data_IF_635030572860
#
_entry.id   IF_635030572860
#
_cell.length_a   1.000
_cell.length_b   1.000
_cell.length_c   1.000
_cell.angle_alpha   90.00
_cell.angle_beta   90.00
_cell.angle_gamma   90.00
#
_symmetry.space_group_name_H-M   'P 1'
#
loop_
_entity.id
_entity.type
_entity.pdbx_description
1 polymer ?
#
# COMPACT_ATOMS: atom_id res chain seq x y z
N UNK A 1 10.33 18.95 4.77
CA UNK A 1 9.94 17.70 4.98
C UNK A 1 9.51 17.00 3.42
N UNK A 2 9.99 16.00 3.45
CA UNK A 2 9.38 14.66 2.78
C UNK A 2 8.39 13.51 3.67
N UNK A 3 7.35 14.01 3.30
CA UNK A 3 6.60 12.99 3.95
C UNK A 3 5.89 11.50 3.28
N UNK A 4 6.18 10.42 3.52
CA UNK A 4 5.68 8.90 3.26
C UNK A 4 4.41 8.81 3.88
N UNK A 5 3.50 8.38 3.16
CA UNK A 5 1.93 8.51 3.65
C UNK A 5 1.28 6.66 3.40
N UNK A 6 1.71 5.78 3.51
CA UNK A 6 1.42 4.50 3.62
C UNK A 6 -0.54 4.66 3.50
N UNK A 7 -0.69 4.05 2.54
CA UNK A 7 -2.70 4.34 2.71
C UNK A 7 -3.27 2.64 2.10
N UNK A 8 -4.45 2.09 3.04
CA UNK A 8 -4.48 1.03 2.19
C UNK A 8 -6.51 1.65 2.34
N UNK A 9 -7.29 -0.06 1.46
CA UNK A 9 -8.71 0.05 2.05
C UNK A 9 -9.20 0.42 3.12
N UNK A 10 -8.62 1.01 4.54
CA UNK A 10 -9.48 0.82 5.75
C UNK A 10 -9.94 1.95 5.79
N UNK A 11 -11.01 2.07 6.65
CA UNK A 11 -11.37 3.64 7.40
C UNK A 11 -10.46 4.05 7.97
N UNK A 12 -9.38 3.42 8.56
CA UNK A 12 -8.26 4.11 9.05
C UNK A 12 -7.23 4.74 8.42
N UNK A 13 -7.23 4.33 7.31
CA UNK A 13 -6.28 4.84 6.10
C UNK A 13 -7.00 6.11 5.13
N UNK A 14 -8.77 6.20 5.68
CA UNK A 14 -8.87 7.46 5.64
C UNK A 14 -8.70 8.54 6.38
N UNK A 15 -9.30 8.59 7.30
CA UNK A 15 -8.89 9.31 8.64
C UNK A 15 -7.16 9.50 8.76
N UNK A 16 -6.38 8.77 8.62
CA UNK A 16 -5.14 9.05 8.54
C UNK A 16 -4.69 10.15 7.16
N UNK A 17 -4.72 9.92 6.42
CA UNK A 17 -5.01 11.04 5.10
C UNK A 17 -5.87 12.40 5.30
N UNK A 18 -6.83 12.13 6.04
CA UNK A 18 -7.41 13.62 6.46
C UNK A 18 -6.98 14.32 7.61
N UNK A 19 -6.21 13.58 8.70
CA UNK A 19 -5.46 13.68 9.48
C UNK A 19 -4.46 15.04 8.93
N UNK A 20 -3.42 14.49 8.30
CA UNK A 20 -1.79 14.40 7.56
C UNK A 20 -2.26 15.92 6.73
N UNK A 21 -3.25 15.84 5.81
CA UNK A 21 -3.59 16.97 5.06
C UNK A 21 -4.20 18.12 5.65
N UNK A 22 -5.20 17.87 6.72
CA UNK A 22 -5.20 19.06 7.66
C UNK A 22 -4.12 19.46 8.45
N UNK A 23 -3.39 18.56 9.06
CA UNK A 23 -1.91 19.06 10.18
C UNK A 23 -1.00 19.94 8.71
N UNK A 24 -0.79 19.82 7.77
CA UNK A 24 0.30 19.76 6.69
C UNK A 24 -0.21 20.78 6.01
N UNK A 25 -1.48 21.46 5.26
CA UNK A 25 -2.29 21.85 4.75
C UNK A 25 -0.95 23.63 4.41
N UNK A 26 -0.84 23.97 5.54
CA UNK A 26 -0.17 25.28 5.92
C UNK A 26 0.88 24.91 6.10
N UNK A 27 1.94 24.23 6.11
CA UNK A 27 3.12 24.30 6.89
C UNK A 27 4.08 24.09 4.90
N UNK A 28 5.10 25.15 4.88
CA UNK A 28 5.71 25.62 3.81
C UNK A 28 6.73 24.08 3.74
N UNK A 29 6.93 23.92 2.11
CA UNK A 29 7.65 22.66 1.91
C UNK A 29 7.64 21.17 2.10
N UNK A 30 6.91 21.31 2.13
CA UNK A 30 6.25 19.91 2.40
C UNK A 30 6.13 19.20 1.17
N UNK A 31 6.17 17.88 0.90
CA UNK A 31 6.08 17.25 -0.03
C UNK A 31 5.51 15.69 0.55
N UNK A 32 4.20 15.41 0.19
CA UNK A 32 3.44 13.99 0.78
C UNK A 32 3.69 13.48 -0.69
N UNK A 33 4.72 12.47 -0.22
CA UNK A 33 4.20 10.56 -1.19
C UNK A 33 3.02 9.80 -0.87
N UNK A 34 1.75 9.69 -1.79
CA UNK A 34 0.75 8.61 -1.09
C UNK A 34 1.43 7.42 -1.29
N UNK A 35 1.46 5.92 -0.68
CA UNK A 35 2.13 4.95 -0.56
C UNK A 35 1.21 3.76 -0.71
N UNK A 36 0.76 2.89 -1.73
CA UNK A 36 -0.06 2.10 -1.48
C UNK A 36 0.92 1.05 -2.08
N UNK A 37 0.74 -0.41 -1.11
CA UNK A 37 1.45 -1.82 -1.60
C UNK A 37 0.28 -3.11 -1.77
N UNK A 38 0.65 -3.40 -2.87
CA UNK A 38 -0.14 -4.08 -3.63
C UNK A 38 -0.43 -5.44 -3.32
N UNK A 39 -1.49 -6.33 -3.01
CA UNK A 39 -1.41 -7.56 -2.64
C UNK A 39 -0.60 -8.44 -3.38
N UNK A 40 0.16 -9.37 -2.96
CA UNK A 40 0.56 -10.45 -3.91
C UNK A 40 -0.47 -11.00 -4.45
N UNK A 41 -0.20 -12.05 -5.30
CA UNK A 41 -1.06 -12.82 -5.99
C UNK A 41 -1.07 -13.74 -5.58
N UNK A 42 -2.34 -14.39 -5.24
CA UNK A 42 -2.86 -16.03 -4.33
C UNK A 42 -1.73 -17.24 -4.81
N UNK A 43 -1.46 -17.89 -4.29
CA UNK A 43 -0.35 -19.08 -4.66
C UNK A 43 -0.99 -19.94 -5.33
N UNK A 44 -2.52 -20.05 -5.23
CA UNK A 44 -3.10 -20.93 -6.16
C UNK A 44 -3.08 -20.12 -7.63
N UNK A 45 -2.91 -19.33 -7.90
CA UNK A 45 -2.75 -18.77 -9.36
C UNK A 45 -1.37 -18.88 -10.13
N UNK A 46 -0.28 -19.28 -9.04
CA UNK A 46 1.26 -18.91 -9.32
C UNK A 46 1.58 -20.63 -9.48
N UNK A 47 1.35 -21.53 -8.54
CA UNK A 47 0.93 -22.55 -8.68
C UNK A 47 0.23 -23.38 -10.08
N UNK A 48 1.11 -24.43 -10.99
CA UNK A 48 0.18 -25.32 -11.81
C UNK A 48 0.49 -26.50 -10.78
N UNK A 49 -0.93 -27.46 -10.70
CA UNK A 49 -1.05 -29.08 -10.69
C UNK A 49 -1.45 -29.21 -12.46
N UNK A 50 0.06 -29.73 -12.31
CA UNK A 50 0.46 -30.53 -13.70
C UNK A 50 -0.65 -31.77 -14.09
N UNK A 51 -1.07 -31.78 -15.29
CA UNK A 51 -2.04 -33.29 -15.69
C UNK A 51 -1.41 -33.48 -16.82
N UNK A 52 -1.39 -35.00 -16.68
CA UNK A 52 -0.85 -36.15 -17.51
C UNK A 52 -1.17 -36.30 -18.73
N UNK A 53 -2.36 -35.62 -18.83
CA UNK A 53 -3.35 -35.21 -20.35
C UNK A 53 -2.17 -34.48 -20.97
N UNK A 54 -1.92 -34.10 -22.05
CA UNK A 54 -1.76 -33.10 -22.42
C UNK A 54 -2.87 -32.19 -23.24
N UNK A 55 -4.02 -32.42 -23.61
CA UNK A 55 -4.85 -31.92 -24.35
C UNK A 55 -5.45 -30.83 -22.90
N UNK A 56 -5.92 -31.48 -21.99
CA UNK A 56 -6.09 -30.95 -20.26
C UNK A 56 -4.90 -30.24 -19.28
N UNK A 57 -4.17 -30.28 -19.90
CA UNK A 57 -3.12 -28.94 -19.13
C UNK A 57 -2.91 -28.18 -20.35
N UNK A 58 -3.63 -27.94 -21.58
CA UNK A 58 -3.56 -26.92 -22.47
C UNK A 58 -4.47 -26.17 -21.68
N UNK A 59 -5.59 -26.71 -21.63
CA UNK A 59 -7.40 -26.19 -21.23
C UNK A 59 -6.69 -25.39 -19.68
N UNK A 60 -6.44 -26.41 -18.70
CA UNK A 60 -6.09 -25.73 -17.55
C UNK A 60 -5.09 -24.29 -17.43
N UNK A 61 -4.00 -24.52 -18.62
CA UNK A 61 -2.84 -23.33 -18.84
C UNK A 61 -3.51 -22.06 -19.22
N UNK A 62 -4.68 -22.43 -20.35
CA UNK A 62 -5.64 -21.51 -20.86
C UNK A 62 -6.33 -20.55 -19.66
N UNK A 63 -7.00 -21.64 -18.68
CA UNK A 63 -7.46 -21.38 -17.30
C UNK A 63 -7.11 -20.87 -16.76
N UNK A 64 -5.79 -20.88 -15.86
CA UNK A 64 -5.15 -20.32 -15.39
C UNK A 64 -4.44 -18.58 -15.92
N UNK A 65 -4.38 -18.75 -16.76
CA UNK A 65 -3.74 -16.94 -17.45
C UNK A 65 -5.06 -16.66 -17.53
N UNK A 66 -6.28 -16.89 -17.70
CA UNK A 66 -7.01 -15.90 -17.42
C UNK A 66 -7.69 -15.55 -16.30
N UNK A 67 -7.51 -16.47 -15.01
CA UNK A 67 -7.60 -16.29 -13.85
C UNK A 67 -6.70 -15.09 -13.41
N UNK A 68 -5.67 -15.23 -13.86
CA UNK A 68 -4.20 -14.45 -13.39
C UNK A 68 -4.50 -13.15 -14.18
N UNK A 69 -5.11 -13.12 -15.10
CA UNK A 69 -5.25 -11.60 -16.15
C UNK A 69 -6.46 -11.01 -15.16
N UNK A 70 -7.65 -11.84 -14.62
CA UNK A 70 -8.97 -11.58 -14.00
C UNK A 70 -7.91 -10.81 -12.42
N UNK A 71 -7.51 -11.52 -12.30
CA UNK A 71 -7.00 -10.71 -10.71
C UNK A 71 -6.47 -9.97 -10.93
N UNK A 72 -5.45 -9.53 -11.91
CA UNK A 72 -4.03 -8.29 -12.11
C UNK A 72 -4.91 -7.02 -12.47
N UNK A 73 -6.25 -7.59 -13.27
CA UNK A 73 -7.03 -5.89 -13.56
C UNK A 73 -7.93 -5.68 -12.54
N UNK A 74 -8.42 -6.81 -11.67
CA UNK A 74 -9.22 -6.31 -9.96
C UNK A 74 -8.02 -5.68 -9.14
N UNK A 75 -6.91 -6.22 -9.21
CA UNK A 75 -6.28 -5.42 -8.07
C UNK A 75 -5.68 -3.66 -8.51
N UNK A 76 -5.88 -4.05 -9.84
CA UNK A 76 -5.37 -2.09 -10.63
C UNK A 76 -6.64 -1.99 -10.33
N UNK A 77 -7.42 -2.36 -10.34
CA UNK A 77 -8.69 -0.96 -10.55
C UNK A 77 -8.79 -0.82 -8.80
N UNK A 78 -8.82 -1.80 -7.97
CA UNK A 78 -8.23 -1.20 -6.69
C UNK A 78 -7.32 -0.54 -6.51
N UNK A 79 -6.12 -0.49 -7.12
CA UNK A 79 -5.31 0.28 -6.39
C UNK A 79 -5.32 2.05 -6.57
N UNK A 80 -6.01 2.20 -7.99
CA UNK A 80 -6.64 3.50 -8.81
C UNK A 80 -7.60 3.61 -7.98
N UNK A 81 -8.69 2.87 -7.09
CA UNK A 81 -9.41 3.52 -6.10
C UNK A 81 -8.91 3.99 -4.97
N UNK A 82 -7.35 3.32 -4.32
CA UNK A 82 -7.70 3.47 -3.02
C UNK A 82 -7.04 5.02 -3.12
N UNK A 83 -5.98 4.98 -3.85
CA UNK A 83 -4.78 6.16 -4.30
C UNK A 83 -6.04 7.34 -5.01
N UNK A 84 -6.80 7.32 -5.58
CA UNK A 84 -8.16 8.13 -5.64
C UNK A 84 -8.35 8.26 -4.30
N UNK A 85 -9.19 7.84 -4.03
CA UNK A 85 -9.88 8.45 -2.25
C UNK A 85 -9.12 9.42 -1.70
N UNK A 86 -7.36 8.41 -1.46
CA UNK A 86 -6.83 9.09 -0.65
C UNK A 86 -6.15 10.81 -1.33
N UNK A 87 -5.92 11.08 -2.80
CA UNK A 87 -6.49 12.03 -3.58
C UNK A 87 -7.11 12.70 -3.17
N UNK A 88 -8.39 12.63 -2.95
CA UNK A 88 -9.96 13.40 -3.14
C UNK A 88 -9.89 13.99 -1.56
N UNK A 89 -9.61 12.93 -0.49
CA UNK A 89 -8.81 13.35 0.75
C UNK A 89 -7.87 14.44 1.30
N UNK A 90 -7.09 14.67 1.02
CA UNK A 90 -5.75 15.79 0.64
C UNK A 90 -6.72 16.60 0.04
N UNK A 91 -7.29 16.84 -0.81
CA UNK A 91 -8.01 18.18 -1.59
C UNK A 91 -8.69 18.51 -0.62
N UNK A 92 -9.44 17.96 0.11
CA UNK A 92 -10.66 18.18 1.01
C UNK A 92 -10.05 19.03 1.84
N UNK A 93 -8.91 18.13 2.50
CA UNK A 93 -8.35 18.90 3.61
C UNK A 93 -7.89 19.80 3.28
N UNK A 94 -7.87 20.85 2.01
CA UNK A 94 -7.01 21.83 1.59
C UNK A 94 -5.24 21.71 1.38
N UNK A 95 -4.96 20.70 1.54
CA UNK A 95 -3.83 20.39 1.15
C UNK A 95 -3.26 20.38 -0.60
N UNK A 96 -2.14 21.24 -0.81
CA UNK A 96 -1.36 21.65 -2.35
C UNK A 96 -1.24 20.45 -2.86
N UNK A 97 -1.62 20.08 -3.98
CA UNK A 97 -1.33 18.88 -4.64
C UNK A 97 -0.59 18.40 -5.72
N UNK A 98 -0.08 20.07 -5.71
CA UNK A 98 1.41 20.32 -7.01
C UNK A 98 2.56 19.75 -5.38
N UNK A 99 2.36 19.36 -4.59
CA UNK A 99 3.19 18.97 -3.78
C UNK A 99 3.10 17.31 -3.07
N UNK A 100 2.27 16.77 -4.01
CA UNK A 100 1.83 15.33 -4.37
C UNK A 100 2.23 14.48 -4.98
N UNK A 101 3.02 13.53 -4.71
CA UNK A 101 3.76 12.14 -5.51
C UNK A 101 2.73 11.05 -5.47
N UNK A 102 2.28 10.37 -6.09
CA UNK A 102 1.50 8.89 -5.92
C UNK A 102 2.59 7.54 -6.03
N UNK A 103 2.92 6.64 -5.76
CA UNK A 103 3.74 5.41 -5.87
C UNK A 103 3.19 4.11 -5.02
N UNK A 104 3.50 2.92 -5.81
CA UNK A 104 3.29 1.55 -5.11
C UNK A 104 4.34 0.61 -4.93
N UNK A 105 3.99 0.02 -4.08
CA UNK A 105 4.88 -1.12 -3.59
C UNK A 105 4.33 -2.64 -4.12
N UNK A 106 5.22 -3.98 -4.39
CA UNK A 106 4.73 -4.92 -5.21
C UNK A 106 4.80 -6.56 -4.04
N UNK A 107 5.63 -6.07 -3.18
CA UNK A 107 6.39 -6.77 -2.45
C UNK A 107 5.43 -7.94 -1.31
N UNK A 108 5.31 -8.82 -1.17
CA UNK A 108 4.95 -9.72 0.17
C UNK A 108 4.99 -8.94 1.33
N UNK A 109 6.36 -8.05 1.80
CA UNK A 109 6.20 -7.87 3.13
C UNK A 109 6.31 -6.33 3.26
N UNK A 110 5.07 -5.41 3.14
CA UNK A 110 4.54 -3.99 3.77
C UNK A 110 5.42 -3.76 3.98
N UNK A 111 6.01 -3.63 5.82
CA UNK A 111 6.93 -2.94 6.23
C UNK A 111 7.99 -3.01 5.79
N UNK A 112 8.76 -3.77 4.69
CA UNK A 112 9.39 -3.35 4.35
C UNK A 112 9.69 -2.02 2.99
N UNK A 113 8.67 -2.78 2.32
CA UNK A 113 8.17 -1.73 1.12
C UNK A 113 8.20 -0.65 1.41
N UNK A 114 7.07 -0.39 2.69
CA UNK A 114 7.35 1.10 2.82
C UNK A 114 8.60 1.71 3.31
N UNK A 115 9.39 1.01 3.65
CA UNK A 115 11.01 1.46 4.01
C UNK A 115 11.88 1.74 3.19
N UNK A 116 11.85 1.09 1.97
CA UNK A 116 12.64 0.76 0.90
C UNK A 116 12.11 1.80 0.11
N UNK A 117 10.79 2.27 -0.08
CA UNK A 117 10.39 3.24 -0.45
C UNK A 117 10.67 4.92 0.14
N UNK A 118 10.80 4.63 1.92
CA UNK A 118 11.09 5.71 2.34
C UNK A 118 13.01 5.96 2.16
N UNK A 119 13.31 5.50 2.25
CA UNK A 119 14.86 5.32 1.74
C UNK A 119 14.99 5.84 0.40
N UNK A 120 14.20 5.15 -0.80
CA UNK A 120 14.88 5.48 -1.90
C UNK A 120 14.06 6.90 -2.21
N UNK A 121 12.77 7.42 -1.83
CA UNK A 121 12.78 8.42 -1.95
C UNK A 121 13.19 9.63 -1.23
N UNK A 122 13.75 9.19 -0.46
CA UNK A 122 14.47 10.58 1.22
C UNK A 122 13.84 11.10 1.90
N UNK A 123 12.56 10.20 2.36
CA UNK A 123 11.42 11.13 3.19
C UNK A 123 12.39 11.07 4.64
N UNK A 124 11.73 11.73 5.32
CA UNK A 124 11.90 11.59 6.67
C UNK A 124 10.95 11.38 7.51
N UNK A 125 9.62 11.37 7.13
CA UNK A 125 8.54 11.01 8.16
C UNK A 125 8.06 9.96 7.20
N UNK A 126 7.88 9.18 8.28
CA UNK A 126 6.83 7.89 7.77
C UNK A 126 5.38 7.90 8.47
N UNK A 127 4.26 7.89 8.01
CA UNK A 127 2.72 8.19 8.78
C UNK A 127 2.32 7.06 8.25
N UNK A 128 1.86 6.07 8.54
CA UNK A 128 0.92 4.94 8.92
C UNK A 128 -0.52 4.40 9.70
N UNK A 129 -1.03 4.42 9.34
CA UNK A 129 -2.59 4.02 10.14
C UNK A 129 -2.05 2.86 11.38
N UNK A 130 -2.65 3.03 12.42
CA UNK A 130 -2.44 1.92 14.04
C UNK A 130 -2.95 0.65 13.13
N UNK A 131 -4.45 0.30 12.63
CA UNK A 131 -5.19 -0.26 12.12
C UNK A 131 -4.87 -0.35 10.55
N UNK A 132 -4.42 -1.16 9.92
CA UNK A 132 -4.68 -1.63 8.49
C UNK A 132 -5.72 -2.78 8.39
N UNK A 133 -6.13 -3.46 7.04
CA UNK A 133 -6.62 -4.40 6.18
C UNK A 133 -6.64 -5.82 7.23
N UNK A 134 -5.23 -6.03 7.47
CA UNK A 134 -4.24 -7.07 7.39
C UNK A 134 -5.00 -7.30 9.28
N UNK A 135 -6.08 -7.92 9.14
CA UNK A 135 -6.73 -8.81 10.85
C UNK A 135 -6.16 -10.04 10.85
N UNK A 136 -5.47 -10.69 10.13
CA UNK A 136 -4.68 -11.83 10.46
C UNK A 136 -3.68 -11.96 10.81
N UNK A 137 -2.78 -11.10 11.22
CA UNK A 137 -1.28 -11.29 11.65
C UNK A 137 -1.14 -10.77 13.13
N UNK A 138 -2.68 -10.69 13.49
CA UNK A 138 -2.64 -9.79 15.06
C UNK A 138 -2.82 -11.21 15.92
N UNK A 139 -2.79 -12.82 15.74
CA UNK A 139 -2.46 -13.78 16.21
C UNK A 139 -0.82 -14.00 17.10
N UNK A 140 -0.21 -13.34 16.08
CA UNK A 140 1.59 -13.70 15.95
C UNK A 140 2.28 -12.41 16.24
N UNK A 141 1.67 -11.16 17.03
CA UNK A 141 2.14 -10.38 17.58
C UNK A 141 3.34 -9.82 16.83
N UNK A 142 2.78 -8.51 15.25
CA UNK A 142 3.29 -7.91 15.05
C UNK A 142 2.94 -7.01 13.74
N UNK A 143 1.86 -6.68 13.31
CA UNK A 143 1.56 -5.65 12.12
C UNK A 143 2.04 -5.10 11.64
N UNK A 144 2.15 -4.31 10.87
CA UNK A 144 2.67 -3.26 9.87
C UNK A 144 3.36 -2.55 10.82
N UNK A 145 2.48 -1.88 11.23
CA UNK A 145 3.27 -0.78 12.66
C UNK A 145 4.13 -0.96 13.20
N UNK A 146 3.91 -2.55 13.73
CA UNK A 146 4.72 -2.76 14.81
C UNK A 146 6.16 -3.19 14.57
N UNK A 147 6.48 -3.45 13.18
CA UNK A 147 7.33 -4.22 12.14
C UNK A 147 7.81 -2.75 11.90
N UNK A 148 7.78 -1.35 11.46
CA UNK A 148 7.94 -0.49 11.32
C UNK A 148 8.26 0.40 12.50
N UNK A 149 8.14 0.21 13.36
CA UNK A 149 8.65 1.03 15.02
C UNK A 149 9.63 0.27 15.40
N UNK A 150 9.64 -0.95 14.92
CA UNK A 150 10.92 -2.06 14.99
C UNK A 150 12.56 -1.51 14.05
N UNK A 151 11.80 -1.43 12.99
CA UNK A 151 12.89 -1.79 11.85
C UNK A 151 13.38 -0.17 11.00
N UNK A 152 12.17 0.43 11.58
CA UNK A 152 12.29 2.41 10.62
C UNK A 152 13.66 3.14 11.15
N UNK A 153 14.78 2.84 11.52
CA UNK A 153 16.20 3.93 12.08
C UNK A 153 15.98 4.78 10.89
N UNK A 154 16.25 5.89 11.70
CA UNK A 154 16.12 7.19 10.60
C UNK A 154 15.53 7.73 10.64
N UNK A 155 13.88 7.72 10.79
CA UNK A 155 12.53 8.11 10.43
C UNK A 155 12.15 8.54 12.07
N UNK A 156 11.23 9.22 11.31
CA UNK A 156 10.34 10.02 12.54
C UNK A 156 8.93 8.85 11.50
N UNK A 157 8.55 8.28 13.41
CA UNK A 157 7.41 7.41 12.78
C UNK A 157 5.88 8.01 13.32
N UNK A 158 4.94 8.64 12.70
CA UNK A 158 3.64 8.97 13.07
C UNK A 158 2.29 7.74 12.91
N UNK A 159 1.89 7.50 13.76
CA UNK A 159 0.80 6.52 13.91
C UNK A 159 0.15 7.21 14.06
N UNK A 160 -1.14 7.31 13.33
CA UNK A 160 -2.27 7.39 13.83
C UNK A 160 -3.70 6.66 13.57
N UNK A 161 -4.72 7.28 14.84
CA UNK A 161 -5.69 6.19 15.26
C UNK A 161 -6.69 6.95 14.18
#
# INVERSE_FOLDING_TARGET
MRVLLAVDESENSHRVVQYVGSLLRRTPDVAVTLFHVLKPMPRELLEHGGSENPAAEAELSVQLRNEQEAWIRKERESECHVLREACETLTQSGFDMSHVTLTFGHEDDIARNILEEARSGHHETIVVGRHGTSRIKRIFGGGVTDQLLRDAKGFAIWVVE
#
